data_IF_292359584663
#
_entry.id   IF_292359584663
#
_cell.length_a   1.000
_cell.length_b   1.000
_cell.length_c   1.000
_cell.angle_alpha   90.00
_cell.angle_beta   90.00
_cell.angle_gamma   90.00
#
_symmetry.space_group_name_H-M   'P 1'
#
loop_
_entity.id
_entity.type
_entity.pdbx_description
1 polymer ?
#
# COMPACT_ATOMS: atom_id res chain seq x y z
N UNK A 1 13.81 19.17 -1.52
CA UNK A 1 12.63 18.14 -1.61
C UNK A 1 12.30 16.98 -2.49
N UNK A 2 11.42 18.14 -3.55
CA UNK A 2 11.06 17.52 -4.91
C UNK A 2 12.12 16.25 -5.61
N UNK A 3 13.67 16.80 -5.39
CA UNK A 3 14.28 15.80 -6.29
C UNK A 3 14.82 14.27 -5.55
N UNK A 4 14.87 15.02 -4.21
CA UNK A 4 15.30 13.31 -2.98
C UNK A 4 13.82 12.19 -3.69
N UNK A 5 12.31 12.92 -3.39
CA UNK A 5 11.20 12.25 -3.64
C UNK A 5 11.43 11.30 -4.90
N UNK A 6 11.41 12.48 -6.05
CA UNK A 6 11.78 11.44 -7.45
C UNK A 6 12.64 10.63 -7.93
N UNK A 7 14.08 10.71 -6.59
CA UNK A 7 14.94 9.69 -6.58
C UNK A 7 14.46 8.11 -6.06
N UNK A 8 13.92 8.35 -4.86
CA UNK A 8 13.52 7.83 -4.32
C UNK A 8 11.94 6.50 -4.86
N UNK A 9 11.46 7.48 -5.35
CA UNK A 9 10.24 6.82 -6.21
C UNK A 9 11.14 5.81 -7.39
N UNK A 10 12.07 6.30 -8.34
CA UNK A 10 12.63 5.83 -8.96
C UNK A 10 13.61 4.42 -8.62
N UNK A 11 14.22 4.67 -7.27
CA UNK A 11 14.62 3.23 -6.66
C UNK A 11 13.61 2.11 -6.12
N UNK A 12 12.72 2.60 -6.58
CA UNK A 12 11.29 1.60 -5.68
C UNK A 12 10.54 0.79 -7.33
N UNK A 13 10.56 1.78 -8.56
CA UNK A 13 10.29 1.55 -9.24
C UNK A 13 11.42 0.95 -10.29
N UNK A 14 12.87 1.05 -10.10
CA UNK A 14 13.70 -0.24 -10.27
C UNK A 14 14.09 -1.20 -9.83
N UNK A 15 13.60 -1.29 -8.45
CA UNK A 15 13.73 -2.54 -7.61
C UNK A 15 12.35 -3.32 -8.06
N UNK A 16 11.41 -3.20 -8.69
CA UNK A 16 10.16 -3.82 -8.65
C UNK A 16 10.33 -4.27 -10.18
N UNK A 17 11.04 -3.42 -11.26
CA UNK A 17 11.48 -4.26 -12.00
C UNK A 17 12.52 -5.29 -12.65
N UNK A 18 13.27 -5.03 -11.60
CA UNK A 18 13.78 -6.52 -11.35
C UNK A 18 13.68 -7.29 -10.90
N UNK A 19 12.85 -7.45 -10.17
CA UNK A 19 12.58 -8.54 -9.62
C UNK A 19 12.34 -10.15 -10.79
N UNK A 20 12.79 -11.21 -10.00
CA UNK A 20 12.86 -12.19 -10.89
C UNK A 20 11.56 -12.54 -10.77
N UNK A 21 10.49 -12.58 -11.50
CA UNK A 21 9.30 -13.16 -11.31
C UNK A 21 8.75 -13.20 -12.79
N UNK A 22 7.24 -14.29 -12.62
CA UNK A 22 6.58 -13.42 -13.77
C UNK A 22 5.80 -12.20 -13.51
N UNK A 23 5.57 -11.32 -14.98
CA UNK A 23 5.25 -10.18 -14.68
C UNK A 23 3.60 -10.47 -14.21
N UNK A 24 3.00 -10.87 -14.38
CA UNK A 24 1.82 -11.19 -13.68
C UNK A 24 1.81 -11.63 -11.75
N UNK A 25 2.72 -12.12 -11.55
CA UNK A 25 3.28 -12.38 -10.20
C UNK A 25 3.08 -10.97 -9.64
N UNK A 26 4.44 -10.35 -10.33
CA UNK A 26 4.57 -8.75 -9.69
C UNK A 26 3.66 -7.93 -9.90
N UNK A 27 2.75 -7.54 -10.67
CA UNK A 27 2.00 -6.77 -10.89
C UNK A 27 0.72 -6.69 -9.95
N UNK A 28 0.20 -8.39 -9.43
CA UNK A 28 -0.61 -8.73 -8.75
C UNK A 28 -0.11 -8.33 -7.27
N UNK A 29 1.55 -8.61 -6.77
CA UNK A 29 1.72 -8.46 -5.47
C UNK A 29 1.94 -7.10 -5.57
N UNK A 30 2.29 -5.74 -6.57
CA UNK A 30 2.02 -4.50 -6.38
C UNK A 30 1.23 -3.87 -6.16
N UNK A 31 -0.25 -4.19 -6.72
CA UNK A 31 -2.08 -3.99 -7.19
C UNK A 31 -1.87 -4.02 -5.10
N UNK A 32 -2.11 -5.62 -4.89
CA UNK A 32 -2.50 -5.66 -3.47
C UNK A 32 -2.16 -5.14 -2.66
N UNK A 33 -0.41 -5.17 -2.30
CA UNK A 33 0.27 -4.33 -1.50
C UNK A 33 0.05 -3.17 -1.55
N UNK A 34 -0.34 -2.00 -2.52
CA UNK A 34 -1.11 -0.86 -2.53
C UNK A 34 -2.37 -0.64 -2.02
N UNK A 35 -3.36 -1.62 -2.15
CA UNK A 35 -4.17 -1.75 -1.96
C UNK A 35 -4.64 -2.03 -0.20
N UNK A 36 -3.88 -3.00 0.31
CA UNK A 36 -3.66 -3.15 1.89
C UNK A 36 -2.81 -2.16 2.44
N UNK A 37 -1.99 -1.66 2.08
CA UNK A 37 -1.14 -0.19 2.37
C UNK A 37 -2.26 0.99 2.76
N UNK A 38 -3.38 1.13 1.84
CA UNK A 38 -4.42 1.90 2.20
C UNK A 38 -5.53 1.35 2.90
N UNK A 39 -5.52 0.32 3.75
CA UNK A 39 -6.00 -0.19 4.61
C UNK A 39 -5.91 0.08 5.83
N UNK A 40 -6.48 0.40 7.11
CA UNK A 40 -6.19 0.72 8.37
C UNK A 40 -5.66 -0.16 9.13
N UNK A 41 -4.75 -0.77 8.55
CA UNK A 41 -4.31 -2.37 9.27
C UNK A 41 -2.94 -2.50 9.25
N UNK A 42 -2.22 -1.24 9.48
CA UNK A 42 -0.51 -0.78 10.41
C UNK A 42 -0.18 -1.46 11.35
N UNK A 43 0.62 -2.29 10.92
CA UNK A 43 0.86 -3.38 12.10
C UNK A 43 0.97 -4.81 11.57
N UNK A 44 -0.31 -5.74 10.98
CA UNK A 44 -1.17 -6.55 10.00
C UNK A 44 -0.67 -6.61 8.60
N UNK A 45 -0.81 -5.08 8.20
CA UNK A 45 -0.49 -5.11 6.96
C UNK A 45 0.41 -6.37 5.72
N UNK A 46 1.69 -6.64 6.54
CA UNK A 46 2.75 -7.49 5.72
C UNK A 46 2.40 -8.91 6.11
N UNK A 47 2.08 -9.21 7.33
CA UNK A 47 1.05 -10.66 7.62
C UNK A 47 -0.32 -10.52 6.41
N UNK A 48 -0.84 -9.58 6.16
CA UNK A 48 -2.02 -9.97 5.38
C UNK A 48 -1.99 -9.92 3.96
N UNK A 49 -0.59 -9.31 3.05
CA UNK A 49 -0.35 -9.56 1.80
C UNK A 49 0.68 -11.01 2.08
N UNK A 50 1.09 -11.30 2.98
CA UNK A 50 1.40 -13.01 2.71
C UNK A 50 0.60 -14.06 2.98
N UNK A 51 -0.48 -13.57 3.79
CA UNK A 51 -1.55 -14.40 4.07
C UNK A 51 -1.91 -14.72 2.73
N UNK A 52 -1.91 -13.69 2.18
CA UNK A 52 -3.11 -13.16 0.29
C UNK A 52 -2.05 -14.03 -0.52
N UNK A 53 -0.77 -14.07 -0.39
CA UNK A 53 0.00 -14.94 -1.31
C UNK A 53 -0.17 -16.31 -1.05
N UNK A 54 -0.41 -17.30 -0.45
CA UNK A 54 -0.92 -18.77 0.30
C UNK A 54 -2.26 -18.82 -0.92
N UNK A 55 -3.26 -17.58 -1.21
CA UNK A 55 -4.40 -18.16 -1.62
C UNK A 55 -4.42 -17.48 -3.57
N UNK A 56 -3.43 -16.81 -3.88
CA UNK A 56 -3.03 -16.13 -4.77
C UNK A 56 -2.05 -16.11 -5.01
N UNK A 57 -1.14 -16.37 -6.39
CA UNK A 57 0.09 -16.56 -6.49
C UNK A 57 1.01 -14.84 -6.76
N UNK A 58 0.95 -14.57 -6.03
CA UNK A 58 1.47 -12.73 -6.40
C UNK A 58 3.00 -12.68 -5.77
N UNK A 59 3.69 -11.50 -6.04
CA UNK A 59 5.43 -11.68 -5.46
C UNK A 59 5.16 -11.19 -4.02
N UNK A 60 5.31 -12.00 -3.29
CA UNK A 60 5.54 -11.51 -1.98
C UNK A 60 6.42 -10.29 -1.48
N UNK A 61 7.24 -10.24 -2.18
CA UNK A 61 8.43 -8.98 -2.29
C UNK A 61 7.77 -7.42 -2.70
N UNK A 62 7.17 -7.87 -3.61
CA UNK A 62 6.48 -6.59 -4.69
C UNK A 62 5.51 -5.98 -3.59
N UNK A 63 4.52 -6.86 -3.34
CA UNK A 63 3.27 -6.42 -2.13
C UNK A 63 4.06 -5.97 -0.77
N UNK A 64 4.56 -6.77 -0.28
CA UNK A 64 6.11 -5.99 0.95
C UNK A 64 6.24 -4.88 0.79
N UNK A 65 6.90 -4.70 -0.57
CA UNK A 65 7.48 -3.00 -0.78
C UNK A 65 6.16 -2.26 -0.86
N UNK A 66 5.04 -2.15 -1.59
CA UNK A 66 3.78 -1.29 -1.42
C UNK A 66 3.49 -1.00 -0.04
N UNK A 67 3.46 -1.92 1.37
CA UNK A 67 3.02 -1.51 2.05
C UNK A 67 4.06 -0.29 2.74
N UNK A 68 5.08 -0.82 2.95
CA UNK A 68 6.10 0.22 3.00
C UNK A 68 6.15 1.83 2.65
N UNK A 69 4.70 2.23 2.07
CA UNK A 69 4.58 3.60 1.59
C UNK A 69 3.32 3.81 2.92
N UNK A 70 2.62 3.36 3.72
CA UNK A 70 1.99 3.40 4.56
C UNK A 70 3.30 3.10 5.97
N UNK A 71 4.16 4.19 6.12
CA UNK A 71 5.03 4.29 7.35
C UNK A 71 4.40 5.39 8.14
N UNK A 72 5.22 5.46 9.33
CA UNK A 72 4.92 6.39 10.49
C UNK A 72 4.29 7.68 10.22
N UNK A 73 5.26 8.36 9.11
CA UNK A 73 4.83 9.23 8.67
C UNK A 73 3.87 9.99 7.43
N UNK A 74 3.55 8.96 6.96
CA UNK A 74 2.53 8.99 5.96
C UNK A 74 1.08 8.00 6.45
N UNK A 75 0.61 7.36 7.38
CA UNK A 75 0.06 6.96 7.79
C UNK A 75 -1.08 8.12 8.61
N UNK A 76 -0.97 8.86 9.21
CA UNK A 76 -1.82 10.33 9.80
C UNK A 76 -2.60 10.88 8.34
N UNK A 77 -1.70 11.38 7.33
CA UNK A 77 -2.16 11.88 6.37
C UNK A 77 -3.20 11.08 5.60
N UNK A 78 -2.92 9.61 5.30
CA UNK A 78 -3.21 8.89 4.56
C UNK A 78 -4.64 8.16 5.41
N UNK A 79 -4.71 7.68 6.88
CA UNK A 79 -6.12 7.68 6.99
C UNK A 79 -6.94 8.51 7.30
N UNK A 80 -6.70 10.20 7.68
CA UNK A 80 -7.33 11.00 7.78
C UNK A 80 -7.99 11.17 6.37
N UNK A 81 -7.44 10.96 5.24
CA UNK A 81 -8.06 11.23 3.77
C UNK A 81 -9.09 9.88 3.38
N UNK A 82 -8.56 8.96 4.04
CA UNK A 82 -9.47 7.20 4.39
C UNK A 82 -10.92 7.90 5.27
N UNK A 83 -10.73 8.17 6.05
CA UNK A 83 -11.66 8.81 7.16
C UNK A 83 -12.73 9.71 6.65
N UNK A 84 -12.12 10.67 6.28
CA UNK A 84 -13.00 11.41 5.08
C UNK A 84 -13.69 10.67 4.31
N UNK A 85 -13.20 10.12 3.15
CA UNK A 85 -13.81 9.98 2.40
C UNK A 85 -14.98 8.80 2.70
N UNK A 86 -14.50 8.41 3.34
CA UNK A 86 -15.73 6.61 3.77
C UNK A 86 -17.10 7.94 4.38
N UNK A 87 -16.46 8.87 5.60
CA UNK A 87 -17.70 9.29 6.26
C UNK A 87 -18.58 10.51 5.01
N UNK A 88 -17.55 10.92 4.06
CA UNK A 88 -18.64 11.52 3.14
C UNK A 88 -19.39 10.67 2.23
N UNK A 89 -18.43 9.82 1.97
CA UNK A 89 -19.33 8.56 1.01
C UNK A 89 -20.45 8.00 1.47
N UNK A 90 -20.28 7.31 2.77
CA UNK A 90 -21.37 6.76 3.82
C UNK A 90 -22.15 7.23 4.52
N UNK A 91 -21.92 9.10 4.55
CA UNK A 91 -22.92 9.65 5.31
C UNK A 91 -22.43 9.69 6.94
N UNK A 92 -21.10 9.07 7.70
CA UNK A 92 -21.06 9.73 9.05
C UNK A 92 -20.74 11.00 9.21
N UNK A 93 -21.00 11.24 10.69
CA UNK A 93 -20.61 12.54 11.05
C UNK A 93 -19.21 12.98 11.35
N UNK A 94 -18.47 13.79 11.05
CA UNK A 94 -17.54 13.99 10.76
C UNK A 94 -16.90 14.48 12.29
N UNK A 95 -16.12 13.96 12.91
CA UNK A 95 -15.12 14.13 14.38
C UNK A 95 -14.10 15.23 14.00
N UNK A 96 -14.08 16.04 15.09
CA UNK A 96 -12.80 17.38 14.39
C UNK A 96 -11.49 16.61 14.15
N UNK A 97 -10.66 17.73 13.58
CA UNK A 97 -9.05 16.85 13.28
C UNK A 97 -8.63 16.71 14.61
N UNK A 98 -8.90 17.60 15.98
CA UNK A 98 -7.92 17.38 17.50
C UNK A 98 -8.73 16.12 17.63
N UNK A 99 -10.03 15.33 17.81
CA UNK A 99 -10.12 14.26 18.16
C UNK A 99 -9.63 12.81 17.01
N UNK A 100 -9.74 13.17 15.58
CA UNK A 100 -8.96 12.56 14.85
C UNK A 100 -7.35 12.08 15.28
N UNK A 101 -6.67 12.95 15.80
CA UNK A 101 -5.42 12.91 16.03
C UNK A 101 -4.80 12.51 17.34
N UNK A 102 -6.31 12.16 18.56
CA UNK A 102 -5.96 11.60 19.47
C UNK A 102 -5.57 10.38 19.37
N UNK A 103 -6.08 9.43 18.02
CA UNK A 103 -6.10 7.89 17.83
C UNK A 103 -4.73 7.98 17.81
N UNK A 104 -3.99 8.91 17.03
CA UNK A 104 -2.30 8.35 16.90
C UNK A 104 -1.72 8.32 18.16
N UNK A 105 -1.50 9.04 19.00
CA UNK A 105 -1.33 9.28 20.26
C UNK A 105 -0.44 8.27 20.23
N UNK A 106 -0.26 7.32 19.95
CA UNK A 106 0.43 5.86 20.25
C UNK A 106 2.06 6.71 20.79
N UNK A 107 1.59 6.11 22.25
CA UNK A 107 2.78 5.64 22.98
C UNK A 107 4.01 4.68 22.95
N UNK A 108 3.54 3.46 22.07
CA UNK A 108 4.22 2.29 21.79
C UNK A 108 5.20 2.26 20.46
N UNK A 109 6.46 1.95 20.64
CA UNK A 109 7.51 1.57 19.53
C UNK A 109 7.03 0.75 18.57
N UNK A 110 6.52 -0.34 19.45
CA UNK A 110 6.46 -1.48 19.00
C UNK A 110 5.33 -2.02 18.08
N UNK A 111 5.83 -2.06 16.86
CA UNK A 111 4.68 -2.35 15.44
C UNK A 111 3.61 -3.54 15.38
N UNK A 112 3.43 -4.20 15.98
CA UNK A 112 2.28 -5.15 16.08
C UNK A 112 1.72 -4.38 17.51
N UNK A 113 2.39 -3.93 18.57
CA UNK A 113 1.18 -3.49 19.54
C UNK A 113 0.47 -2.26 19.38
N UNK A 114 1.26 -1.46 18.18
CA UNK A 114 1.16 -0.22 17.62
C UNK A 114 -1.10 -0.60 17.27
N UNK A 115 -0.88 -1.69 16.51
CA UNK A 115 -2.03 -1.84 15.83
C UNK A 115 -3.16 -2.35 16.87
N UNK A 116 -3.25 -2.87 17.98
CA UNK A 116 -4.36 -3.27 18.95
C UNK A 116 -4.10 -2.01 19.84
N UNK A 117 -3.68 -0.90 20.01
CA UNK A 117 -3.41 0.66 20.79
C UNK A 117 -4.12 1.27 19.58
N UNK A 118 -3.83 1.29 18.43
CA UNK A 118 -5.24 2.00 17.44
C UNK A 118 -6.33 1.50 17.34
N UNK A 119 -6.69 0.05 17.56
CA UNK A 119 -7.66 -0.13 17.51
C UNK A 119 -8.36 0.03 18.72
N UNK A 120 -7.98 -0.08 20.02
CA UNK A 120 -8.30 0.45 21.26
C UNK A 120 -8.97 2.13 21.41
N UNK A 121 -7.97 2.93 20.66
CA UNK A 121 -8.12 4.40 20.27
C UNK A 121 -9.38 4.59 19.73
N UNK A 122 -9.69 3.82 18.36
CA UNK A 122 -10.48 4.20 17.92
C UNK A 122 -11.68 3.61 18.03
N UNK A 123 -12.02 2.58 19.24
CA UNK A 123 -12.71 2.41 19.52
C UNK A 123 -13.91 3.14 21.02
N UNK A 124 -12.61 3.60 21.23
CA UNK A 124 -13.17 4.72 22.53
C UNK A 124 -13.62 6.09 22.00
N UNK A 125 -13.33 6.52 20.38
CA UNK A 125 -13.80 7.31 19.84
C UNK A 125 -15.08 6.83 19.07
N UNK A 126 -15.66 5.46 19.35
CA UNK A 126 -16.81 4.76 18.74
C UNK A 126 -16.67 4.68 17.11
N UNK A 127 -17.41 3.06 16.63
CA UNK A 127 -17.31 2.28 15.43
C UNK A 127 -17.44 3.67 14.58
N UNK A 128 -17.88 4.62 14.75
CA UNK A 128 -18.18 5.33 13.59
C UNK A 128 -16.99 6.30 13.19
N UNK A 129 -15.76 6.08 13.81
CA UNK A 129 -14.65 6.90 12.98
C UNK A 129 -13.71 5.57 12.19
N UNK A 130 -14.06 4.20 13.31
CA UNK A 130 -13.56 2.85 12.53
C UNK A 130 -14.06 2.45 10.92
N UNK A 131 -15.09 2.60 11.06
CA UNK A 131 -16.32 2.07 9.81
C UNK A 131 -15.70 3.23 8.75
N UNK A 132 -16.17 4.38 8.69
CA UNK A 132 -15.58 5.21 7.48
C UNK A 132 -14.13 5.14 6.99
N UNK A 133 -12.75 4.92 7.95
CA UNK A 133 -12.23 4.64 7.68
C UNK A 133 -11.37 3.82 6.67
N UNK A 134 -12.36 2.45 7.53
CA UNK A 134 -11.89 1.78 6.37
C UNK A 134 -12.95 1.40 4.88
N UNK A 135 -14.10 1.84 4.81
CA UNK A 135 -14.52 1.90 4.23
C UNK A 135 -14.10 2.93 3.08
N UNK A 136 -13.92 4.12 3.36
CA UNK A 136 -12.17 4.98 2.87
C UNK A 136 -11.05 4.46 2.28
N UNK A 137 -10.49 3.46 3.15
CA UNK A 137 -9.42 2.72 2.63
C UNK A 137 -9.50 1.48 1.81
N UNK A 138 -10.89 1.12 1.82
CA UNK A 138 -11.20 -0.14 0.92
C UNK A 138 -10.80 0.90 -0.71
N UNK A 139 -11.60 1.78 -0.63
CA UNK A 139 -12.24 2.73 -1.80
C UNK A 139 -11.00 2.91 -2.58
N UNK A 140 -9.80 3.85 -1.45
CA UNK A 140 -8.57 3.99 -2.19
C UNK A 140 -7.88 3.15 -2.54
N UNK A 141 -7.95 2.08 -1.68
CA UNK A 141 -6.83 0.88 -2.30
C UNK A 141 -7.54 0.50 -3.72
N UNK A 142 -8.63 0.32 -3.82
CA UNK A 142 -9.13 -0.18 -4.88
C UNK A 142 -8.57 1.06 -6.33
N UNK A 143 -9.14 2.45 -6.18
CA UNK A 143 -9.12 3.36 -7.19
C UNK A 143 -7.12 3.60 -6.87
N UNK A 144 -6.23 2.90 -6.35
CA UNK A 144 -4.88 3.35 -6.49
C UNK A 144 -4.07 1.99 -7.12
N UNK A 145 -4.84 0.67 -6.33
CA UNK A 145 -4.40 -0.74 -6.39
C UNK A 145 -4.54 -1.23 -7.66
N UNK A 146 -5.83 -0.63 -8.09
CA UNK A 146 -6.39 -1.81 -9.50
C UNK A 146 -5.79 -0.96 -11.07
N UNK A 147 -5.66 0.41 -10.87
CA UNK A 147 -4.96 0.95 -12.43
C UNK A 147 -3.53 0.51 -11.98
N UNK A 148 -2.93 -0.07 -11.06
CA UNK A 148 -1.51 -0.31 -10.38
C UNK A 148 -1.01 -1.68 -10.89
N UNK A 149 -2.30 -2.45 -11.04
CA UNK A 149 -1.83 -3.68 -11.93
C UNK A 149 -1.28 -3.55 -13.07
N UNK A 150 -1.96 -2.94 -14.15
CA UNK A 150 -1.94 -3.16 -16.12
C UNK A 150 -0.94 -2.34 -15.71
N UNK A 151 -0.15 -1.26 -15.31
CA UNK A 151 0.60 -0.49 -15.27
C UNK A 151 1.85 -1.05 -15.15
N UNK A 152 2.13 -1.71 -13.91
CA UNK A 152 3.08 -2.61 -13.54
C UNK A 152 3.11 -3.83 -14.46
N UNK A 153 2.07 -4.42 -14.84
CA UNK A 153 2.57 -5.39 -15.75
C UNK A 153 2.87 -5.11 -17.30
N UNK A 154 2.75 -3.86 -17.90
CA UNK A 154 2.99 -3.23 -18.85
C UNK A 154 4.87 -2.68 -18.79
N UNK A 155 4.77 -2.06 -17.44
CA UNK A 155 6.23 -1.79 -17.26
C UNK A 155 7.23 -3.38 -17.39
N UNK A 156 6.98 -4.08 -16.73
CA UNK A 156 7.55 -5.18 -16.11
C UNK A 156 8.02 -6.11 -17.34
N UNK A 157 7.36 -6.17 -17.96
CA UNK A 157 6.61 -6.92 -19.65
C UNK A 157 7.68 -6.30 -20.34
N UNK A 158 7.89 -4.78 -20.32
CA UNK A 158 8.68 -3.70 -21.31
C UNK A 158 9.92 -4.52 -20.70
N UNK A 159 10.25 -4.38 -19.65
CA UNK A 159 11.76 -4.33 -19.35
C UNK A 159 11.96 -5.52 -19.76
N UNK A 160 11.85 -6.43 -18.60
CA UNK A 160 11.70 -7.84 -19.22
C UNK A 160 12.10 -8.94 -20.95
N UNK A 161 11.83 -7.77 -22.02
CA UNK A 161 11.73 -8.07 -23.26
C UNK A 161 13.05 -7.19 -23.57
N UNK A 162 12.87 -6.28 -23.12
CA UNK A 162 14.10 -5.42 -23.03
C UNK A 162 15.74 -5.99 -22.96
N UNK A 163 15.61 -6.96 -21.85
CA UNK A 163 16.82 -7.52 -21.29
C UNK A 163 17.12 -9.14 -21.78
N UNK A 164 16.21 -9.16 -22.87
CA UNK A 164 16.08 -10.71 -23.88
C UNK A 164 16.19 -10.08 -25.18
N UNK A 165 16.14 -8.95 -25.48
CA UNK A 165 16.60 -8.77 -26.96
C UNK A 165 18.12 -8.20 -27.06
N UNK A 166 18.85 -7.47 -25.99
CA UNK A 166 20.19 -7.97 -26.64
C UNK A 166 21.67 -8.79 -27.01
N UNK A 167 20.96 -10.00 -26.33
CA UNK A 167 21.97 -11.35 -26.88
C UNK A 167 21.77 -11.75 -28.12
N UNK A 168 20.51 -11.28 -28.78
CA UNK A 168 20.30 -11.90 -30.28
C UNK A 168 21.47 -11.36 -31.22
N UNK A 169 21.94 -9.58 -30.78
CA UNK A 169 22.39 -9.09 -31.55
C UNK A 169 23.77 -9.52 -31.65
N UNK A 170 24.78 -9.77 -30.76
CA UNK A 170 26.01 -10.40 -30.77
C UNK A 170 26.46 -11.44 -31.12
N UNK A 171 25.65 -12.56 -31.89
CA UNK A 171 25.64 -13.69 -32.08
C UNK A 171 26.10 -13.84 -33.73
N UNK A 172 25.47 -12.86 -34.37
CA UNK A 172 25.80 -12.29 -35.84
C UNK A 172 26.16 -11.90 -36.13
N UNK A 173 28.01 -11.64 -35.96
CA UNK A 173 28.87 -11.17 -35.89
C UNK A 173 30.67 -11.95 -36.58
#
# INVERSE_FOLDING_TARGET
MWQWLKEKLRKYVRFILQLEDTPESIARGVAIGMFVAMTPTVGLQMLIVVFISFFIQLNRLAGIVMVYISNPFTLVPIYWLDYLTGAYLFGYELVSWKEFQSIFQLEETVFYRQFWEFLGNCLSLGAEVLAPMFLGGIFWGAVLGLPLYPLTLYAVRRYQRQKKQPALKEGDR
#
